data_IF_284932651775
#
_entry.id   IF_284932651775
#
_cell.length_a   1.000
_cell.length_b   1.000
_cell.length_c   1.000
_cell.angle_alpha   90.00
_cell.angle_beta   90.00
_cell.angle_gamma   90.00
#
_symmetry.space_group_name_H-M   'P 1'
#
loop_
_entity.id
_entity.type
_entity.pdbx_description
1 polymer ?
#
# COMPACT_ATOMS: atom_id res chain seq x y z
N UNK A 1 -10.61 -5.74 0.86
CA UNK A 1 -10.24 -5.73 2.16
C UNK A 1 -8.84 -6.95 2.49
N UNK A 2 -7.80 -6.52 3.21
CA UNK A 2 -6.38 -7.35 3.07
C UNK A 2 -5.39 -7.64 4.24
N UNK A 3 -4.94 -8.04 4.45
CA UNK A 3 -3.78 -8.30 5.68
C UNK A 3 -3.02 -6.77 6.22
N UNK A 4 -2.77 -6.28 5.09
CA UNK A 4 -2.29 -4.69 5.10
C UNK A 4 -2.85 -3.67 5.75
N UNK A 5 -4.47 -4.27 5.90
CA UNK A 5 -5.50 -3.05 6.64
C UNK A 5 -5.36 -2.87 8.13
N UNK A 6 -5.04 -4.60 8.49
CA UNK A 6 -5.20 -4.96 9.73
C UNK A 6 -3.67 -4.14 10.61
N UNK A 7 -2.53 -4.37 9.67
CA UNK A 7 -1.46 -3.85 10.27
C UNK A 7 -1.19 -2.66 10.51
N UNK A 8 -1.80 -1.84 9.23
CA UNK A 8 -2.08 -0.41 8.92
C UNK A 8 -2.81 0.03 10.63
N UNK A 9 -3.89 -0.32 11.27
CA UNK A 9 -4.30 -0.23 12.13
C UNK A 9 -3.90 -0.57 13.80
N UNK A 10 -3.63 -1.38 13.33
CA UNK A 10 -2.06 -1.88 14.67
C UNK A 10 -1.10 -0.47 14.95
N UNK A 11 -0.68 -0.49 13.45
CA UNK A 11 0.64 0.52 13.87
C UNK A 11 -0.16 1.68 14.31
N UNK A 12 -1.07 2.45 14.01
CA UNK A 12 -1.82 3.53 14.38
C UNK A 12 -2.30 3.58 15.50
N UNK A 13 -2.62 2.18 15.99
CA UNK A 13 -2.83 2.22 17.68
C UNK A 13 -1.95 2.26 18.39
N UNK A 14 -1.01 1.32 18.13
CA UNK A 14 0.23 1.30 19.26
C UNK A 14 1.21 2.42 18.72
N UNK A 15 1.69 3.14 17.65
CA UNK A 15 2.46 4.23 17.17
C UNK A 15 1.90 5.29 16.56
N UNK A 16 0.89 5.58 17.05
CA UNK A 16 0.46 6.78 16.30
C UNK A 16 1.09 8.39 16.44
N UNK A 17 1.83 8.25 17.59
CA UNK A 17 2.54 9.43 18.23
C UNK A 17 3.82 9.54 17.36
N UNK A 18 4.46 8.61 16.99
CA UNK A 18 5.75 8.69 16.47
C UNK A 18 5.85 8.64 14.80
N UNK A 19 4.06 8.74 14.56
CA UNK A 19 4.47 8.55 13.05
C UNK A 19 4.90 10.30 12.25
N UNK A 20 5.59 10.12 11.20
CA UNK A 20 5.90 11.25 10.75
C UNK A 20 5.17 12.07 9.32
N UNK A 21 4.30 10.43 8.74
CA UNK A 21 3.71 10.71 7.56
C UNK A 21 2.52 9.34 8.03
N UNK A 22 1.81 9.82 7.07
CA UNK A 22 0.65 8.78 6.98
C UNK A 22 1.06 7.53 6.29
N UNK A 23 0.25 6.41 6.62
CA UNK A 23 0.64 4.86 6.37
C UNK A 23 0.01 5.08 5.21
N UNK A 24 1.09 4.37 4.32
CA UNK A 24 0.33 4.11 2.45
C UNK A 24 0.56 2.72 2.22
N UNK A 25 -0.97 2.23 1.83
CA UNK A 25 -0.67 0.88 1.29
C UNK A 25 -0.91 0.74 -0.21
N UNK A 26 0.20 0.00 -0.68
CA UNK A 26 0.27 -0.32 -2.47
C UNK A 26 0.20 -1.62 -2.55
N UNK A 27 -1.22 -2.17 -2.93
CA UNK A 27 -1.67 -3.25 -3.28
C UNK A 27 -2.21 -3.70 -4.51
N UNK A 28 -2.89 -4.85 -4.82
CA UNK A 28 -3.54 -5.00 -5.88
C UNK A 28 -5.30 -4.37 -5.98
N UNK A 29 -5.79 -3.81 -6.92
CA UNK A 29 -6.91 -3.24 -7.09
C UNK A 29 -7.99 -4.35 -6.60
N UNK A 30 -9.40 -3.49 -6.20
CA UNK A 30 -10.53 -3.97 -5.57
C UNK A 30 -11.00 -4.39 -6.57
N UNK A 31 -10.70 -5.40 -7.59
CA UNK A 31 -11.55 -6.03 -8.79
C UNK A 31 -10.50 -7.24 -8.85
N UNK A 32 -11.29 -8.49 -9.12
CA UNK A 32 -10.43 -10.09 -9.71
C UNK A 32 -9.88 -9.78 -10.11
N UNK A 33 -8.98 -10.69 -9.45
CA UNK A 33 -7.51 -11.27 -10.57
C UNK A 33 -7.90 -11.20 -12.23
N UNK A 34 -7.46 -10.72 -12.36
CA UNK A 34 -7.26 -10.42 -13.99
C UNK A 34 -6.86 -11.99 -14.85
N UNK A 35 -6.82 -12.09 -16.12
CA UNK A 35 -6.02 -13.33 -16.60
C UNK A 35 -4.68 -12.73 -16.70
N UNK A 36 -3.65 -13.75 -17.00
CA UNK A 36 -2.40 -13.78 -17.12
C UNK A 36 -1.69 -12.39 -17.96
N UNK A 37 -2.66 -11.99 -19.18
CA UNK A 37 -2.49 -10.49 -20.25
C UNK A 37 -1.98 -9.17 -19.21
N UNK A 38 -2.78 -9.52 -17.99
CA UNK A 38 -3.40 -8.13 -17.20
C UNK A 38 -2.66 -8.30 -15.90
N UNK A 39 -1.90 -9.69 -15.50
CA UNK A 39 -1.37 -9.75 -14.18
C UNK A 39 -0.51 -8.90 -13.78
N UNK A 40 0.29 -8.46 -14.39
CA UNK A 40 1.44 -7.07 -14.32
C UNK A 40 1.16 -5.87 -13.58
N UNK A 41 0.24 -5.43 -14.46
CA UNK A 41 -0.99 -3.93 -14.36
C UNK A 41 -1.41 -4.15 -13.12
N UNK A 42 -2.13 -5.09 -12.84
CA UNK A 42 -3.03 -5.42 -10.70
C UNK A 42 -2.12 -5.66 -10.26
N UNK A 43 -0.71 -6.11 -10.26
CA UNK A 43 0.11 -6.47 -8.69
C UNK A 43 1.09 -4.92 -9.03
N UNK A 44 1.00 -4.45 -7.31
CA UNK A 44 1.87 -3.87 -7.16
C UNK A 44 3.37 -3.94 -7.79
N UNK A 45 3.84 -3.30 -9.16
CA UNK A 45 4.94 -3.09 -9.40
C UNK A 45 5.81 -2.32 -8.69
N UNK A 46 7.25 -2.61 -9.08
CA UNK A 46 8.25 -2.06 -8.30
C UNK A 46 7.94 0.11 -8.53
N UNK A 47 7.57 0.19 -9.73
CA UNK A 47 7.39 1.90 -9.65
C UNK A 47 6.05 2.24 -9.15
N UNK A 48 5.34 1.37 -8.73
CA UNK A 48 4.02 1.82 -8.09
C UNK A 48 4.56 2.13 -6.22
N UNK A 49 5.44 1.03 -6.02
CA UNK A 49 6.16 0.99 -4.46
C UNK A 49 6.80 2.14 -4.23
N UNK A 50 7.71 2.46 -5.68
CA UNK A 50 8.63 3.89 -5.69
C UNK A 50 7.92 5.06 -5.26
N UNK A 51 7.18 5.01 -6.63
CA UNK A 51 6.17 6.16 -6.11
C UNK A 51 5.67 7.13 -4.85
N UNK A 52 5.11 5.42 -4.11
CA UNK A 52 4.63 5.64 -3.21
C UNK A 52 5.34 5.87 -2.00
N UNK A 53 6.72 5.49 -2.00
CA UNK A 53 7.64 5.98 -1.01
C UNK A 53 7.88 7.53 -1.36
N UNK A 54 7.96 8.05 -2.59
CA UNK A 54 8.33 9.24 -2.51
C UNK A 54 7.29 10.50 -2.40
N UNK A 55 5.98 9.83 -2.36
CA UNK A 55 4.87 10.66 -1.66
C UNK A 55 4.78 10.89 -0.22
N UNK A 56 4.87 9.42 0.43
CA UNK A 56 5.46 8.99 1.52
C UNK A 56 6.34 10.32 2.75
N UNK A 57 7.09 10.05 2.11
CA UNK A 57 8.29 10.68 2.60
C UNK A 57 8.19 12.76 2.53
N UNK A 58 7.07 12.78 1.28
CA UNK A 58 6.79 14.34 1.00
C UNK A 58 5.52 14.90 1.75
N UNK A 59 5.26 13.79 2.65
CA UNK A 59 4.33 14.27 3.43
C UNK A 59 4.68 15.61 4.38
#
# INVERSE_FOLDING_TARGET
AGVGAEIAATIQEEALLYQQAPIRRVTGYDVPMPLHELEEYYLPQAIRIEEAIRETVSF
#
